data_IF_170503365514
#
_entry.id   IF_170503365514
#
_cell.length_a   1.000
_cell.length_b   1.000
_cell.length_c   1.000
_cell.angle_alpha   90.00
_cell.angle_beta   90.00
_cell.angle_gamma   90.00
#
_symmetry.space_group_name_H-M   'P 1'
#
loop_
_entity.id
_entity.type
_entity.pdbx_description
1 polymer ?
#
# COMPACT_ATOMS: atom_id res chain seq x y z
N UNK A 1 -20.02 31.74 -13.42
CA UNK A 1 -18.84 31.89 -12.15
C UNK A 1 -18.69 31.36 -11.42
N UNK A 2 -18.05 30.85 -11.01
CA UNK A 2 -16.12 30.51 -10.88
C UNK A 2 -16.06 29.38 -11.16
N UNK A 3 -15.32 28.92 -12.25
CA UNK A 3 -14.58 27.47 -12.20
C UNK A 3 -12.76 27.80 -11.92
N UNK A 4 -12.03 28.90 -11.70
CA UNK A 4 -10.83 29.12 -11.97
C UNK A 4 -10.07 28.82 -10.26
N UNK A 5 -11.11 28.29 -9.16
CA UNK A 5 -10.01 28.32 -8.13
C UNK A 5 -9.42 27.15 -7.64
N UNK A 6 -10.25 25.92 -8.31
CA UNK A 6 -9.56 24.33 -8.47
C UNK A 6 -8.37 24.14 -8.77
N UNK A 7 -7.96 25.04 -10.21
CA UNK A 7 -6.57 24.43 -11.16
C UNK A 7 -5.46 25.35 -10.25
N UNK A 8 -5.27 25.67 -9.44
CA UNK A 8 -3.97 26.90 -8.87
C UNK A 8 -3.85 25.23 -8.03
N UNK A 9 -4.38 24.71 -6.74
CA UNK A 9 -4.05 23.79 -5.91
C UNK A 9 -3.86 22.76 -6.17
N UNK A 10 -4.04 22.34 -7.46
CA UNK A 10 -3.53 20.87 -8.17
C UNK A 10 -2.27 20.67 -8.78
N UNK A 11 -1.62 22.15 -9.19
CA UNK A 11 -0.51 22.17 -9.58
C UNK A 11 0.95 22.08 -8.63
N UNK A 12 0.39 22.98 -7.07
CA UNK A 12 1.16 22.75 -6.22
C UNK A 12 1.31 21.24 -5.42
N UNK A 13 0.50 20.81 -5.36
CA UNK A 13 0.84 19.24 -4.91
C UNK A 13 1.01 18.13 -5.78
N UNK A 14 1.26 18.33 -7.36
CA UNK A 14 2.15 17.74 -8.15
C UNK A 14 3.71 17.51 -8.39
N UNK A 15 3.80 19.44 -8.13
CA UNK A 15 4.87 19.98 -8.00
C UNK A 15 5.84 19.75 -7.04
N UNK A 16 5.38 19.15 -5.67
CA UNK A 16 5.73 18.83 -4.59
C UNK A 16 6.63 17.07 -4.70
N UNK A 17 5.61 16.56 -5.60
CA UNK A 17 5.15 14.85 -5.91
C UNK A 17 6.82 14.88 -6.49
N UNK A 18 7.48 16.06 -7.20
CA UNK A 18 8.32 15.92 -8.57
C UNK A 18 9.69 16.10 -8.07
N UNK A 19 9.69 17.56 -6.96
CA UNK A 19 10.70 17.75 -6.62
C UNK A 19 11.46 17.63 -5.20
N UNK A 20 10.75 16.36 -4.83
CA UNK A 20 11.23 15.89 -3.65
C UNK A 20 12.64 15.37 -3.57
N UNK A 21 13.57 15.39 -4.93
CA UNK A 21 14.83 14.97 -5.55
C UNK A 21 15.55 16.30 -4.90
N UNK A 22 16.03 15.95 -3.44
CA UNK A 22 17.36 17.29 -3.63
C UNK A 22 17.45 18.21 -2.12
N UNK A 23 16.89 17.85 -0.70
CA UNK A 23 17.71 18.82 0.13
C UNK A 23 18.78 18.75 -0.03
N UNK A 24 19.54 19.53 -0.08
CA UNK A 24 21.08 19.35 0.06
C UNK A 24 20.89 18.89 1.49
N UNK A 25 21.88 17.95 1.72
CA UNK A 25 22.34 17.49 2.94
C UNK A 25 23.38 18.00 3.88
N UNK A 26 23.28 19.09 4.85
CA UNK A 26 24.18 19.48 5.12
C UNK A 26 25.17 18.64 5.78
N UNK A 27 26.37 18.02 5.06
CA UNK A 27 27.55 17.34 5.41
C UNK A 27 27.67 17.96 6.93
N UNK A 28 27.16 17.40 7.76
CA UNK A 28 28.09 17.19 9.02
C UNK A 28 28.94 15.87 8.81
N UNK A 29 30.28 15.81 8.81
CA UNK A 29 31.02 15.04 8.86
C UNK A 29 30.57 14.40 10.07
N UNK A 30 29.93 13.30 9.51
CA UNK A 30 29.96 11.96 10.70
C UNK A 30 31.05 11.08 10.14
N UNK A 31 31.68 10.61 11.33
CA UNK A 31 32.58 9.60 11.67
C UNK A 31 31.58 8.60 11.76
N UNK A 32 31.35 7.73 10.47
CA UNK A 32 30.22 6.95 10.47
C UNK A 32 30.75 5.74 11.35
N UNK A 33 29.88 4.65 11.49
CA UNK A 33 30.69 3.63 12.35
C UNK A 33 31.04 2.67 11.37
N UNK A 34 32.04 1.76 11.24
CA UNK A 34 32.61 0.91 10.25
C UNK A 34 31.95 0.50 9.59
N UNK A 35 32.24 0.73 8.43
CA UNK A 35 31.17 -0.05 7.10
C UNK A 35 30.57 -0.96 7.35
N UNK A 36 29.06 -1.61 7.34
CA UNK A 36 28.55 -3.27 7.89
C UNK A 36 29.62 -4.12 6.72
N UNK A 37 29.70 -5.10 7.22
CA UNK A 37 30.65 -6.27 6.30
C UNK A 37 29.44 -6.44 5.58
N UNK A 38 30.03 -6.23 3.87
CA UNK A 38 29.80 -6.68 2.76
C UNK A 38 29.17 -8.04 2.61
N UNK A 39 27.79 -7.97 3.09
CA UNK A 39 26.58 -9.47 2.53
C UNK A 39 27.87 -9.94 1.13
N UNK A 40 27.76 -11.35 1.63
CA UNK A 40 28.37 -12.08 0.44
C UNK A 40 27.70 -12.34 -0.72
N UNK A 41 28.13 -12.06 -1.46
CA UNK A 41 26.90 -11.75 -3.14
C UNK A 41 27.06 -13.67 -3.35
N UNK A 42 25.57 -13.97 -3.48
CA UNK A 42 24.85 -15.08 -3.48
C UNK A 42 24.19 -14.94 -5.08
N UNK A 43 24.20 -16.17 -5.15
CA UNK A 43 22.83 -15.82 -6.25
C UNK A 43 21.43 -15.78 -6.95
N UNK A 44 20.85 -15.14 -7.33
CA UNK A 44 19.53 -14.55 -6.80
C UNK A 44 18.72 -15.65 -6.68
N UNK A 45 18.78 -16.73 -6.85
CA UNK A 45 18.01 -17.83 -6.48
C UNK A 45 18.59 -18.08 -4.91
N UNK A 46 19.74 -18.29 -4.67
CA UNK A 46 19.92 -18.61 -3.57
C UNK A 46 19.30 -17.63 -2.16
N UNK A 47 19.25 -16.31 -2.75
CA UNK A 47 19.10 -15.08 -2.36
C UNK A 47 17.67 -15.27 -1.35
N UNK A 48 16.93 -15.58 -3.16
CA UNK A 48 15.39 -16.02 -2.77
C UNK A 48 14.38 -17.56 -1.97
N UNK A 49 15.89 -18.28 -1.99
CA UNK A 49 15.35 -19.38 -1.11
C UNK A 49 15.94 -19.07 0.01
N UNK A 50 16.68 -18.25 0.63
CA UNK A 50 17.25 -18.20 1.72
C UNK A 50 16.20 -16.93 2.51
N UNK A 51 15.82 -15.93 1.73
CA UNK A 51 14.50 -15.18 2.18
C UNK A 51 13.55 -15.75 2.63
N UNK A 52 12.75 -16.62 2.02
CA UNK A 52 11.42 -17.65 2.13
C UNK A 52 11.89 -18.65 3.21
N UNK A 53 12.99 -19.09 3.73
CA UNK A 53 13.08 -20.31 4.51
C UNK A 53 13.74 -20.04 5.53
N UNK A 54 14.78 -18.83 5.44
CA UNK A 54 15.97 -18.60 6.65
C UNK A 54 15.13 -17.67 7.77
N UNK A 55 15.37 -17.10 8.51
CA UNK A 55 15.38 -16.52 10.19
C UNK A 55 15.34 -14.97 9.23
N UNK A 56 14.48 -14.11 8.76
CA UNK A 56 14.57 -12.95 8.49
C UNK A 56 14.49 -11.59 9.59
N UNK A 57 15.07 -11.62 10.95
CA UNK A 57 15.72 -11.09 12.12
C UNK A 57 16.72 -11.14 12.32
N UNK A 58 17.72 -13.01 11.58
CA UNK A 58 18.76 -12.84 12.01
C UNK A 58 19.84 -12.31 12.44
N UNK A 59 19.79 -11.29 10.91
CA UNK A 59 21.16 -9.96 11.04
C UNK A 59 20.74 -9.05 10.47
N UNK A 60 20.15 -8.30 11.46
CA UNK A 60 20.00 -6.80 11.03
C UNK A 60 20.89 -6.03 10.62
N UNK A 61 22.18 -6.64 11.36
CA UNK A 61 23.34 -5.55 10.69
C UNK A 61 23.50 -5.76 8.99
N UNK A 62 23.50 -6.61 8.65
CA UNK A 62 23.53 -6.73 7.47
C UNK A 62 22.82 -5.58 6.34
N UNK A 63 21.54 -5.25 7.15
CA UNK A 63 21.16 -3.97 6.33
C UNK A 63 21.98 -3.19 5.95
N UNK A 64 21.76 -2.37 4.57
CA UNK A 64 22.15 -1.24 4.28
C UNK A 64 21.81 -0.73 3.28
N UNK A 65 21.80 0.96 3.15
CA UNK A 65 21.13 1.66 2.25
C UNK A 65 21.15 0.84 1.08
N UNK A 66 20.01 1.08 0.02
CA UNK A 66 19.71 1.10 -1.36
C UNK A 66 19.66 2.22 -2.41
N UNK A 67 20.42 2.62 -2.63
CA UNK A 67 20.13 3.52 -3.57
C UNK A 67 19.71 3.73 -4.80
N UNK A 68 18.79 4.50 -5.75
CA UNK A 68 18.32 4.38 -7.12
C UNK A 68 19.12 3.98 -7.99
N UNK A 69 21.03 4.74 -7.90
CA UNK A 69 21.73 4.42 -9.04
C UNK A 69 21.97 2.89 -9.18
N UNK A 70 21.86 2.70 -8.16
CA UNK A 70 22.14 1.35 -8.12
C UNK A 70 21.03 -0.30 -8.12
N UNK A 71 19.68 0.62 -8.70
CA UNK A 71 18.95 -0.51 -8.73
C UNK A 71 18.64 -2.12 -9.55
N UNK A 72 19.60 -1.42 -10.40
CA UNK A 72 19.95 -2.50 -11.41
C UNK A 72 21.06 -3.51 -11.14
N UNK A 73 22.53 -3.57 -10.16
CA UNK A 73 23.14 -4.28 -9.79
C UNK A 73 23.40 -4.49 -8.42
N UNK A 74 22.67 -3.71 -7.27
CA UNK A 74 22.45 -4.11 -5.72
C UNK A 74 21.36 -4.04 -5.21
N UNK A 75 21.17 -5.40 -4.02
CA UNK A 75 20.41 -5.64 -3.51
C UNK A 75 19.90 -7.49 -4.29
N UNK A 76 19.57 -7.59 -5.40
CA UNK A 76 19.04 -8.84 -5.82
C UNK A 76 19.91 -10.07 -5.53
N UNK A 77 20.91 -10.32 -5.21
CA UNK A 77 22.00 -11.63 -4.79
C UNK A 77 22.02 -11.31 -2.93
N UNK A 78 21.06 -10.35 -2.38
CA UNK A 78 21.15 -10.43 -1.04
C UNK A 78 19.99 -10.84 -0.34
N UNK A 79 19.93 -11.61 0.80
CA UNK A 79 18.77 -12.17 1.28
C UNK A 79 18.06 -10.85 1.68
N UNK A 80 16.81 -10.78 1.67
CA UNK A 80 16.05 -10.29 1.96
C UNK A 80 16.09 -9.77 3.88
N UNK A 81 16.53 -8.35 4.43
CA UNK A 81 16.38 -8.29 6.00
C UNK A 81 15.72 -7.19 6.36
N UNK A 82 15.00 -7.20 7.23
CA UNK A 82 14.00 -6.05 7.63
C UNK A 82 15.27 -4.97 7.91
N UNK A 83 14.31 -3.81 7.55
CA UNK A 83 15.23 -2.17 7.59
C UNK A 83 14.67 -1.67 9.12
N UNK A 84 15.84 -1.26 9.04
CA UNK A 84 15.49 -0.90 10.82
C UNK A 84 14.62 0.72 10.63
N UNK A 85 14.07 0.64 11.72
CA UNK A 85 12.98 1.79 12.27
C UNK A 85 13.37 2.98 11.50
N UNK A 86 12.76 3.79 11.42
CA UNK A 86 12.73 5.54 10.56
C UNK A 86 13.41 6.02 12.26
N UNK A 87 13.82 7.51 11.69
CA UNK A 87 14.04 8.32 12.73
C UNK A 87 13.59 8.12 13.93
N UNK A 88 14.02 8.43 15.14
CA UNK A 88 12.81 8.88 16.23
C UNK A 88 12.40 7.63 16.61
N UNK A 89 12.31 5.95 16.03
CA UNK A 89 11.50 4.70 16.15
C UNK A 89 10.73 5.00 15.66
N UNK A 90 10.23 5.66 14.48
CA UNK A 90 9.15 5.51 12.97
C UNK A 90 9.10 3.76 13.00
N UNK A 91 7.84 3.96 12.73
CA UNK A 91 7.44 2.36 12.16
C UNK A 91 7.16 2.30 11.35
N UNK A 92 7.72 1.18 10.29
CA UNK A 92 7.21 1.06 8.60
C UNK A 92 6.27 0.17 8.41
N UNK A 93 5.45 -0.36 9.10
CA UNK A 93 4.16 -1.47 9.01
C UNK A 93 2.75 -0.28 8.32
N UNK A 94 2.41 -1.20 7.45
CA UNK A 94 1.22 -0.67 6.82
C UNK A 94 0.27 -0.19 7.65
N UNK A 95 -0.75 0.79 6.93
CA UNK A 95 -2.23 1.36 7.79
C UNK A 95 -2.81 0.89 6.57
N UNK A 96 -4.39 0.85 6.73
CA UNK A 96 -5.40 0.65 5.44
C UNK A 96 -5.59 1.76 4.89
N UNK A 97 -5.84 1.37 3.52
CA UNK A 97 -6.45 2.40 2.60
C UNK A 97 -5.30 3.50 2.17
N UNK A 98 -3.82 2.97 2.33
CA UNK A 98 -2.90 3.45 1.82
C UNK A 98 -1.66 2.88 1.10
N UNK A 99 -1.10 3.61 -0.07
CA UNK A 99 0.13 2.55 -0.59
C UNK A 99 1.07 2.41 0.55
N UNK A 100 1.50 1.19 -0.05
CA UNK A 100 2.51 0.77 1.49
C UNK A 100 4.08 0.62 0.76
N UNK A 101 5.09 1.70 0.60
CA UNK A 101 6.49 1.64 -0.76
C UNK A 101 7.16 0.37 0.19
N UNK A 102 6.95 -0.33 1.36
CA UNK A 102 8.19 -0.60 2.20
C UNK A 102 8.09 -2.04 1.68
N UNK A 103 8.93 -3.35 1.83
CA UNK A 103 9.08 -4.45 1.86
C UNK A 103 8.77 -5.05 3.76
N UNK A 104 7.98 -6.30 3.38
CA UNK A 104 7.51 -6.76 5.07
C UNK A 104 7.26 -7.96 4.75
N UNK A 105 7.93 -8.74 5.67
CA UNK A 105 7.43 -10.30 5.61
C UNK A 105 6.92 -10.23 6.44
N UNK A 106 5.30 -10.33 5.76
CA UNK A 106 3.96 -10.49 6.95
C UNK A 106 2.25 -11.18 6.38
N UNK A 107 1.42 -11.40 7.02
CA UNK A 107 0.21 -11.16 6.38
C UNK A 107 -0.78 -10.86 7.25
N UNK A 108 -1.50 -10.69 6.40
CA UNK A 108 -2.78 -9.38 6.81
C UNK A 108 -3.77 -10.21 6.45
N UNK A 109 -5.05 -10.60 7.52
CA UNK A 109 -6.20 -10.68 7.27
C UNK A 109 -7.49 -9.31 7.61
N UNK A 110 -8.12 -9.01 6.93
CA UNK A 110 -9.14 -8.17 7.12
C UNK A 110 -10.42 -8.24 7.12
N UNK A 111 -11.18 -7.39 7.46
CA UNK A 111 -13.03 -7.91 6.76
C UNK A 111 -13.16 -6.37 7.29
N UNK A 112 -14.15 -6.00 5.85
CA UNK A 112 -14.69 -4.08 5.76
C UNK A 112 -16.15 -4.88 5.50
N UNK A 113 -16.96 -3.72 5.88
CA UNK A 113 -18.39 -3.55 5.44
C UNK A 113 -18.32 -2.22 4.66
N UNK A 114 -18.85 -2.32 3.94
CA UNK A 114 -19.46 -1.33 3.00
C UNK A 114 -21.06 -0.96 2.66
N UNK A 115 -20.99 0.48 3.64
CA UNK A 115 -22.77 0.76 2.88
C UNK A 115 -23.18 1.38 1.72
N UNK A 116 -24.25 0.89 1.06
CA UNK A 116 -24.94 1.31 -0.06
C UNK A 116 -23.44 1.31 -1.76
N UNK A 117 -23.10 0.66 -1.41
CA UNK A 117 -21.91 -0.06 -2.14
C UNK A 117 -22.73 0.36 -3.63
N UNK A 118 -21.93 1.01 -5.09
CA UNK A 118 -22.51 1.15 -5.93
C UNK A 118 -24.06 1.46 -5.94
N UNK A 119 -25.08 2.18 -5.16
CA UNK A 119 -26.11 2.48 -4.74
C UNK A 119 -27.06 0.77 -4.49
N UNK A 120 -26.41 -0.04 -4.84
CA UNK A 120 -26.80 -1.23 -4.64
C UNK A 120 -26.58 -2.17 -3.56
N UNK A 121 -26.87 -1.25 -2.39
CA UNK A 121 -26.90 -1.90 -1.13
C UNK A 121 -25.37 -1.87 -0.22
N UNK A 122 -25.57 -3.00 0.66
CA UNK A 122 -24.60 -3.38 1.60
C UNK A 122 -23.85 -4.38 1.30
N UNK A 123 -22.43 -4.04 1.23
CA UNK A 123 -21.74 -5.45 1.31
C UNK A 123 -20.66 -6.01 2.37
N UNK A 124 -20.15 -6.54 2.66
CA UNK A 124 -19.33 -6.95 3.23
C UNK A 124 -18.24 -7.56 2.41
N UNK A 125 -16.84 -7.80 3.09
CA UNK A 125 -15.67 -8.07 2.58
C UNK A 125 -14.66 -8.89 3.28
N UNK A 126 -13.71 -10.09 3.01
CA UNK A 126 -12.83 -9.63 3.99
C UNK A 126 -11.15 -9.83 2.62
N UNK A 127 -10.39 -10.00 3.39
CA UNK A 127 -9.24 -10.37 2.15
C UNK A 127 -8.49 -11.16 3.06
N UNK A 128 -7.28 -12.05 2.69
CA UNK A 128 -6.36 -12.53 2.99
C UNK A 128 -5.02 -11.92 2.40
N UNK A 129 -3.73 -11.09 2.71
CA UNK A 129 -2.95 -10.82 1.85
C UNK A 129 -1.61 -11.30 2.81
N UNK A 130 -1.02 -11.61 2.06
CA UNK A 130 1.09 -11.92 2.27
C UNK A 130 1.55 -11.31 1.31
N UNK A 131 2.93 -10.52 2.16
CA UNK A 131 4.12 -10.16 1.69
C UNK A 131 4.95 -11.45 1.86
N UNK A 132 5.65 -11.23 0.08
CA UNK A 132 6.57 -12.05 0.52
C UNK A 132 8.19 -11.56 -0.07
N UNK A 133 8.98 -11.14 0.65
CA UNK A 133 10.11 -10.59 0.09
C UNK A 133 11.08 -11.49 -0.02
N UNK A 134 11.36 -11.57 -1.37
CA UNK A 134 12.50 -12.86 -2.18
C UNK A 134 14.17 -12.10 -1.99
N UNK A 135 14.17 -11.24 -2.25
CA UNK A 135 15.41 -10.75 -1.71
C UNK A 135 15.64 -8.74 -1.38
N UNK A 136 16.66 -8.19 -1.41
CA UNK A 136 16.42 -6.78 -0.80
C UNK A 136 15.75 -6.15 -2.11
N UNK A 137 15.65 -6.55 -3.01
CA UNK A 137 14.91 -6.00 -4.46
C UNK A 137 13.98 -5.94 -4.47
N UNK A 138 13.33 -7.17 -4.48
CA UNK A 138 11.98 -8.10 -4.85
C UNK A 138 11.00 -8.65 -4.04
N UNK A 139 10.05 -8.27 -3.69
CA UNK A 139 9.28 -8.53 -3.16
C UNK A 139 7.89 -9.10 -4.05
N UNK A 140 7.25 -10.43 -3.95
CA UNK A 140 6.05 -10.76 -4.48
C UNK A 140 4.84 -10.24 -3.38
N UNK A 141 3.55 -9.41 -3.31
CA UNK A 141 2.59 -9.27 -2.76
C UNK A 141 1.40 -10.03 -3.49
N UNK A 142 0.41 -10.64 -2.51
CA UNK A 142 -0.66 -11.33 -2.81
C UNK A 142 -1.53 -11.35 -2.16
N UNK A 143 -2.75 -11.05 -2.93
CA UNK A 143 -3.97 -10.69 -2.31
C UNK A 143 -4.85 -11.71 -2.54
N UNK A 144 -6.29 -12.44 -1.96
CA UNK A 144 -7.22 -13.34 -1.88
C UNK A 144 -8.60 -12.34 -1.33
N UNK A 145 -9.19 -11.47 -1.82
CA UNK A 145 -10.43 -10.93 -1.32
C UNK A 145 -11.65 -11.69 -1.48
N UNK A 146 -12.13 -11.71 -0.69
CA UNK A 146 -13.85 -12.60 -0.82
C UNK A 146 -14.77 -11.70 -0.35
N UNK A 147 -15.42 -11.44 -1.23
CA UNK A 147 -16.97 -11.03 -0.69
C UNK A 147 -17.60 -11.79 0.22
N UNK A 148 -18.00 -11.60 1.56
CA UNK A 148 -18.40 -12.64 2.21
C UNK A 148 -20.01 -12.47 1.96
N UNK A 149 -20.95 -11.34 2.05
CA UNK A 149 -22.12 -11.10 1.64
C UNK A 149 -22.15 -10.36 0.92
N UNK A 150 -23.41 -9.63 0.34
CA UNK A 150 -23.38 -8.56 -0.45
C UNK A 150 -25.19 -8.16 -0.17
N UNK A 151 -25.96 -7.57 0.07
CA UNK A 151 -27.30 -7.77 0.07
C UNK A 151 -28.05 -5.97 -1.02
N UNK A 152 -28.43 -6.84 -2.06
CA UNK A 152 -28.89 -5.69 -3.16
C UNK A 152 -29.68 -4.32 -2.37
N UNK A 153 -30.24 -3.58 -2.96
CA UNK A 153 -30.76 -2.81 -2.85
C UNK A 153 -32.27 -3.21 -2.82
N UNK A 154 -32.92 -4.34 -3.67
CA UNK A 154 -34.08 -5.01 -3.36
C UNK A 154 -34.24 -6.04 -2.27
N UNK A 155 -32.85 -6.19 -0.98
CA UNK A 155 -33.33 -6.87 0.17
C UNK A 155 -33.15 -8.48 -0.19
N UNK A 156 -32.71 -9.18 -1.19
CA UNK A 156 -33.16 -10.37 -1.30
C UNK A 156 -31.93 -11.14 -1.98
N UNK A 157 -30.68 -10.76 -2.64
CA UNK A 157 -29.46 -11.40 -2.69
C UNK A 157 -28.53 -11.61 -1.77
N UNK A 158 -28.03 -12.35 -1.17
CA UNK A 158 -27.23 -12.39 -0.71
C UNK A 158 -26.04 -13.29 -1.61
N UNK A 159 -24.77 -12.96 -1.35
CA UNK A 159 -24.05 -14.09 -2.22
C UNK A 159 -22.34 -13.67 -1.95
N UNK A 160 -21.83 -14.96 -1.37
CA UNK A 160 -20.38 -15.33 -0.91
C UNK A 160 -19.82 -15.85 -1.63
N UNK A 161 -19.01 -14.65 -2.17
CA UNK A 161 -18.07 -15.55 -3.37
C UNK A 161 -16.19 -14.79 -2.57
N UNK A 162 -15.75 -15.75 -3.64
CA UNK A 162 -14.33 -14.87 -3.79
C UNK A 162 -14.22 -14.02 -4.83
N UNK A 163 -13.77 -12.54 -4.22
CA UNK A 163 -13.08 -11.75 -5.42
C UNK A 163 -12.21 -12.62 -6.56
N UNK A 164 -11.75 -10.83 -6.82
CA UNK A 164 -10.22 -11.09 -8.15
C UNK A 164 -8.85 -11.50 -7.42
N UNK A 165 -8.13 -12.72 -7.39
CA UNK A 165 -6.89 -12.31 -7.11
C UNK A 165 -5.89 -11.81 -7.93
N UNK A 166 -5.17 -11.26 -6.96
CA UNK A 166 -4.23 -10.23 -6.91
C UNK A 166 -2.97 -10.62 -6.66
N UNK A 167 -1.74 -10.48 -8.00
CA UNK A 167 -0.49 -10.63 -7.95
C UNK A 167 0.32 -9.46 -7.81
N UNK A 168 0.77 -8.81 -7.16
CA UNK A 168 1.75 -7.69 -7.25
C UNK A 168 3.17 -8.00 -7.28
N UNK A 169 4.37 -8.46 -8.42
CA UNK A 169 5.56 -8.20 -8.34
C UNK A 169 5.90 -6.69 -7.47
N UNK A 170 6.86 -6.22 -7.23
CA UNK A 170 7.12 -5.17 -6.25
C UNK A 170 8.59 -5.27 -6.15
N UNK A 171 9.06 -3.86 -6.73
CA UNK A 171 10.27 -3.64 -6.60
C UNK A 171 10.81 -2.01 -5.91
N UNK A 172 11.78 -2.26 -5.05
CA UNK A 172 12.69 -1.57 -4.32
C UNK A 172 13.24 -0.61 -5.12
N UNK A 173 13.34 0.76 -5.58
CA UNK A 173 14.13 1.70 -6.04
C UNK A 173 14.97 1.89 -5.17
N UNK A 174 14.55 2.71 -4.23
CA UNK A 174 15.62 3.03 -2.85
C UNK A 174 15.04 2.99 -1.80
N UNK A 175 16.05 2.70 -0.68
CA UNK A 175 15.47 2.48 0.53
C UNK A 175 16.67 2.69 1.43
N UNK A 176 16.19 4.20 2.61
CA UNK A 176 17.11 4.60 3.23
C UNK A 176 16.48 4.22 4.48
N UNK A 177 17.13 4.67 5.75
CA UNK A 177 16.73 4.40 7.18
C UNK A 177 14.76 5.77 7.02
N UNK A 178 14.83 6.40 6.38
CA UNK A 178 14.07 7.42 6.38
C UNK A 178 12.89 7.57 5.40
N UNK A 179 13.01 6.90 4.18
CA UNK A 179 12.74 6.83 2.95
C UNK A 179 12.71 5.68 2.07
N UNK A 180 11.54 4.76 1.78
CA UNK A 180 11.76 3.61 0.97
C UNK A 180 10.63 4.22 -0.04
N UNK A 181 11.10 3.85 -1.50
CA UNK A 181 10.27 4.12 -2.86
C UNK A 181 10.35 2.94 -3.36
N UNK A 182 9.32 2.47 -4.16
CA UNK A 182 8.95 1.04 -4.67
C UNK A 182 8.62 1.16 -6.35
N UNK A 183 8.49 0.29 -7.18
CA UNK A 183 7.64 0.17 -8.56
C UNK A 183 7.23 -0.82 -8.17
N UNK A 184 5.77 -1.07 -8.33
CA UNK A 184 4.86 -2.35 -8.32
C UNK A 184 3.97 -2.15 -9.59
N UNK A 185 3.74 -3.53 -10.10
CA UNK A 185 2.56 -4.18 -11.15
C UNK A 185 1.94 -4.94 -10.47
N UNK A 186 0.09 -4.59 -10.39
CA UNK A 186 -0.46 -5.32 -9.79
C UNK A 186 -1.44 -6.13 -11.27
N UNK A 187 -1.11 -7.47 -10.80
CA UNK A 187 -1.86 -8.31 -12.01
C UNK A 187 -3.11 -8.81 -11.50
N UNK A 188 -4.66 -8.19 -11.59
CA UNK A 188 -5.95 -8.40 -11.17
C UNK A 188 -6.22 -9.81 -12.30
N UNK A 189 -6.71 -10.91 -11.97
CA UNK A 189 -7.15 -11.94 -12.76
C UNK A 189 -8.64 -11.95 -11.95
N UNK A 190 -9.67 -12.20 -13.64
CA UNK A 190 -11.02 -12.29 -13.11
C UNK A 190 -11.62 -13.58 -13.15
N UNK A 191 -11.51 -13.71 -11.67
CA UNK A 191 -11.91 -15.11 -11.10
C UNK A 191 -13.09 -15.05 -9.87
N UNK A 192 -13.45 -12.92 -9.57
CA UNK A 192 -14.70 -13.09 -8.74
C UNK A 192 -15.99 -13.09 -9.76
N UNK A 193 -17.01 -12.94 -9.20
CA UNK A 193 -18.36 -12.87 -9.54
C UNK A 193 -18.89 -11.93 -10.00
N UNK A 194 -19.27 -11.38 -11.53
CA UNK A 194 -19.27 -10.20 -11.60
C UNK A 194 -20.47 -9.94 -11.52
N UNK A 195 -21.61 -10.40 -10.75
CA UNK A 195 -22.96 -9.66 -10.12
C UNK A 195 -22.19 -8.93 -8.76
N UNK A 196 -21.00 -9.39 -7.97
CA UNK A 196 -20.40 -8.48 -6.87
C UNK A 196 -19.82 -7.37 -7.38
N UNK A 197 -19.43 -6.79 -9.02
CA UNK A 197 -18.25 -6.06 -9.19
C UNK A 197 -16.93 -6.28 -9.21
N UNK A 198 -17.01 -8.07 -9.12
CA UNK A 198 -16.01 -8.56 -9.98
C UNK A 198 -15.48 -9.26 -11.42
N UNK A 199 -15.13 -9.88 -11.12
CA UNK A 199 -14.47 -10.81 -12.55
C UNK A 199 -14.03 -9.89 -13.65
N UNK A 200 -13.15 -9.32 -12.82
CA UNK A 200 -12.20 -7.56 -13.66
C UNK A 200 -10.37 -8.62 -13.68
N UNK A 201 -10.32 -8.56 -15.13
CA UNK A 201 -8.85 -8.87 -15.43
C UNK A 201 -8.24 -6.99 -15.97
N UNK A 202 -7.25 -6.78 -14.77
CA UNK A 202 -6.41 -5.11 -14.63
C UNK A 202 -4.91 -5.14 -14.48
N UNK A 203 -4.32 -4.59 -15.43
CA UNK A 203 -3.10 -4.27 -14.52
C UNK A 203 -2.80 -3.08 -14.20
N UNK A 204 -2.26 -2.68 -12.67
CA UNK A 204 -2.15 -1.69 -11.99
C UNK A 204 -0.65 -1.44 -11.88
N UNK A 205 0.18 -0.49 -12.79
CA UNK A 205 1.36 -0.05 -12.43
C UNK A 205 1.40 0.68 -11.22
N UNK A 206 1.94 1.21 -10.34
CA UNK A 206 2.15 1.82 -9.20
C UNK A 206 3.57 2.34 -8.57
N UNK A 207 3.89 4.04 -8.67
CA UNK A 207 4.88 4.42 -7.65
C UNK A 207 4.53 4.32 -6.26
N UNK A 208 4.90 4.09 -5.48
CA UNK A 208 4.73 4.09 -3.91
C UNK A 208 6.03 4.61 -3.25
N UNK A 209 5.43 5.52 -1.86
CA UNK A 209 6.64 5.89 -1.19
C UNK A 209 6.06 5.11 0.18
N UNK A 210 6.91 5.50 1.39
CA UNK A 210 6.98 5.56 2.61
C UNK A 210 8.65 6.50 3.05
N UNK A 211 7.95 7.86 4.05
CA UNK A 211 8.71 8.42 4.74
C UNK A 211 8.55 9.00 5.75
N UNK A 212 9.42 9.00 6.85
CA UNK A 212 9.44 9.88 8.05
C UNK A 212 9.86 10.76 7.92
N UNK A 213 9.53 12.01 8.21
CA UNK A 213 9.53 13.23 7.43
C UNK A 213 10.52 14.51 9.07
N UNK A 214 10.03 13.54 10.41
CA UNK A 214 9.93 14.20 11.87
C UNK A 214 9.49 14.34 12.52
N UNK A 215 10.55 13.34 13.50
CA UNK A 215 10.03 12.67 15.15
C UNK A 215 8.53 12.12 15.28
N UNK A 216 8.66 10.96 14.13
CA UNK A 216 7.03 10.41 14.33
C UNK A 216 6.00 10.34 13.07
N UNK A 217 5.97 11.74 12.63
CA UNK A 217 5.45 11.59 11.54
C UNK A 217 5.66 11.05 10.65
N UNK A 218 5.04 9.95 9.69
CA UNK A 218 5.00 9.20 8.76
C UNK A 218 4.63 9.91 7.58
N UNK A 219 4.67 9.70 6.97
CA UNK A 219 3.79 10.10 5.02
C UNK A 219 4.24 8.55 4.23
N UNK A 220 2.97 8.03 3.81
CA UNK A 220 3.16 7.18 2.76
C UNK A 220 2.30 7.70 1.57
N UNK A 221 2.34 7.10 0.45
CA UNK A 221 1.48 7.50 -0.36
C UNK A 221 1.97 6.73 -1.93
N UNK A 222 2.06 7.08 -2.98
CA UNK A 222 1.88 6.68 -4.69
C UNK A 222 0.85 7.31 -5.41
N UNK A 223 1.32 6.99 -6.49
CA UNK A 223 0.41 7.08 -7.50
C UNK A 223 -0.02 6.15 -8.70
N UNK A 224 -0.65 5.64 -9.65
CA UNK A 224 -0.78 4.40 -10.44
C UNK A 224 -2.14 4.77 -11.60
N UNK A 225 -1.91 3.87 -12.53
CA UNK A 225 -3.05 3.82 -13.03
C UNK A 225 -3.88 2.45 -13.31
N UNK A 226 -4.92 2.47 -13.21
CA UNK A 226 -5.66 0.77 -12.90
C UNK A 226 -6.19 0.78 -14.72
N UNK A 227 -5.91 -0.13 -15.28
CA UNK A 227 -5.96 -0.83 -16.46
C UNK A 227 -6.54 -1.70 -16.89
N UNK A 228 -7.99 -1.67 -16.88
CA UNK A 228 -8.58 -2.82 -16.98
C UNK A 228 -8.77 -3.23 -18.81
N UNK A 229 -8.19 -4.90 -18.93
CA UNK A 229 -8.21 -5.31 -20.28
C UNK A 229 -9.51 -6.83 -20.20
N UNK A 230 -9.88 -7.12 -21.70
CA UNK A 230 -10.54 -8.47 -22.07
C UNK A 230 -12.27 -8.11 -21.88
N UNK A 231 -12.93 -8.47 -22.85
CA UNK A 231 -14.28 -8.28 -22.41
C UNK A 231 -14.82 -8.37 -21.44
N UNK A 232 -14.91 -8.95 -20.40
CA UNK A 232 -15.90 -9.19 -19.61
C UNK A 232 -15.68 -8.53 -18.55
N UNK A 233 -14.47 -7.47 -18.61
CA UNK A 233 -14.12 -6.79 -17.52
C UNK A 233 -14.36 -5.30 -18.26
N UNK A 234 -14.61 -4.89 -19.48
CA UNK A 234 -15.09 -3.64 -20.04
C UNK A 234 -16.60 -3.46 -20.12
N UNK A 235 -16.85 -4.98 -20.68
CA UNK A 235 -18.46 -4.50 -21.03
C UNK A 235 -19.35 -4.77 -19.84
N UNK A 236 -18.97 -6.30 -19.46
CA UNK A 236 -19.65 -6.60 -18.14
C UNK A 236 -19.75 -6.14 -17.44
N UNK A 237 -18.96 -5.94 -16.57
CA UNK A 237 -18.58 -5.20 -15.39
C UNK A 237 -18.39 -3.57 -15.68
N UNK A 238 -17.75 -3.24 -16.70
CA UNK A 238 -18.14 -1.82 -16.91
C UNK A 238 -16.70 -0.93 -15.89
N UNK A 239 -15.87 -2.01 -16.15
CA UNK A 239 -14.85 -1.51 -15.81
C UNK A 239 -14.19 -0.47 -16.29
N UNK A 240 -13.51 0.61 -15.61
CA UNK A 240 -12.80 2.06 -16.28
C UNK A 240 -11.47 2.51 -15.97
N UNK A 241 -10.99 2.85 -16.72
CA UNK A 241 -9.26 3.13 -17.15
C UNK A 241 -9.24 4.46 -16.38
N UNK A 242 -8.46 4.46 -14.69
CA UNK A 242 -8.58 5.05 -13.92
C UNK A 242 -7.21 5.43 -13.52
N UNK A 243 -6.67 6.88 -13.55
CA UNK A 243 -5.99 7.14 -12.20
C UNK A 243 -5.88 6.78 -10.80
N UNK A 244 -4.96 6.96 -10.03
CA UNK A 244 -5.42 6.61 -8.74
C UNK A 244 -4.19 7.68 -8.00
N UNK A 245 -4.19 8.14 -6.78
CA UNK A 245 -3.28 8.51 -6.29
C UNK A 245 -4.21 8.49 -4.77
N UNK A 246 -2.74 8.17 -3.79
CA UNK A 246 -3.16 8.16 -2.38
C UNK A 246 -1.75 8.58 -1.51
N UNK A 247 -2.53 9.77 -0.87
CA UNK A 247 -1.03 9.88 0.53
C UNK A 247 -1.99 9.87 2.10
N UNK A 248 -1.15 9.51 2.76
CA UNK A 248 -1.43 9.44 4.14
C UNK A 248 -0.56 9.53 5.27
N UNK A 249 -0.21 11.36 5.79
CA UNK A 249 0.23 11.12 6.76
C UNK A 249 -0.49 10.44 8.20
N UNK A 250 0.65 10.33 9.00
CA UNK A 250 0.40 9.34 9.78
C UNK A 250 1.29 9.79 11.22
N UNK A 251 0.92 10.17 12.43
CA UNK A 251 1.43 10.58 13.27
C UNK A 251 1.59 9.41 14.28
N UNK A 252 2.64 8.85 14.93
CA UNK A 252 3.55 8.10 16.00
C UNK A 252 3.59 8.35 16.93
N UNK A 253 2.77 7.44 18.22
CA UNK A 253 2.39 8.47 19.41
C UNK A 253 3.33 7.72 20.62
N UNK A 254 3.46 6.27 21.01
CA UNK A 254 3.81 5.31 21.56
C UNK A 254 5.43 4.43 21.08
N UNK A 255 5.94 4.13 21.87
CA UNK A 255 7.11 3.00 21.68
C UNK A 255 6.79 1.82 21.49
N UNK A 256 7.07 0.94 20.80
CA UNK A 256 6.94 -0.03 20.27
C UNK A 256 6.26 -0.79 21.42
N UNK A 257 6.99 -1.03 22.52
CA UNK A 257 7.38 -1.98 23.61
C UNK A 257 6.06 -1.95 24.64
N UNK A 258 5.08 -0.78 24.49
CA UNK A 258 3.87 -0.19 25.06
C UNK A 258 2.79 -1.15 24.63
N UNK A 259 2.49 -2.41 24.80
CA UNK A 259 1.59 -3.17 24.49
C UNK A 259 0.37 -3.23 25.75
N UNK A 260 -0.93 -2.82 24.97
CA UNK A 260 -1.43 -3.45 23.46
C UNK A 260 -0.90 -2.55 22.59
N UNK A 261 -0.77 -1.15 22.80
CA UNK A 261 -0.71 0.40 22.49
C UNK A 261 0.33 0.37 22.17
N UNK A 262 1.24 -0.29 21.40
CA UNK A 262 2.76 -0.41 20.79
C UNK A 262 2.98 0.36 19.51
N UNK A 263 3.74 0.98 19.54
CA UNK A 263 3.53 1.68 17.35
C UNK A 263 2.14 2.31 17.17
N UNK A 264 1.35 2.90 18.19
CA UNK A 264 -0.08 3.72 17.81
C UNK A 264 0.82 4.79 16.79
N UNK A 265 -0.21 5.02 15.45
CA UNK A 265 0.26 5.23 14.65
C UNK A 265 -1.61 6.34 14.31
N UNK A 266 -1.70 7.23 14.75
CA UNK A 266 -3.02 8.22 14.09
C UNK A 266 -2.80 8.48 12.76
N UNK A 267 -3.53 7.83 11.41
CA UNK A 267 -3.21 8.64 10.16
C UNK A 267 -4.78 9.37 9.61
N UNK A 268 -4.48 9.66 8.50
CA UNK A 268 -5.71 10.01 7.19
C UNK A 268 -5.31 9.80 6.22
N UNK A 269 -5.83 8.75 5.16
CA UNK A 269 -5.24 8.31 4.67
C UNK A 269 -6.67 9.57 3.62
N UNK A 270 -5.77 10.23 2.04
CA UNK A 270 -6.55 10.50 1.32
C UNK A 270 -6.27 9.93 -0.38
N UNK A 271 -7.73 9.37 -0.89
CA UNK A 271 -7.59 8.85 -1.56
C UNK A 271 -8.22 9.04 -3.06
N UNK A 272 -7.34 9.19 -3.96
CA UNK A 272 -8.28 9.99 -5.34
C UNK A 272 -8.20 8.81 -6.30
N UNK A 273 -9.19 8.65 -7.23
CA UNK A 273 -9.83 8.08 -8.38
C UNK A 273 -10.40 9.15 -9.45
N UNK A 274 -9.76 8.45 -10.46
CA UNK A 274 -9.73 10.22 -11.36
C UNK A 274 -10.08 9.25 -13.16
N UNK A 275 -11.71 9.17 -13.20
CA UNK A 275 -11.79 8.20 -14.73
C UNK A 275 -11.09 9.19 -15.92
N UNK A 276 -10.69 8.23 -16.83
CA UNK A 276 -9.72 8.95 -17.51
C UNK A 276 -10.08 8.44 -19.42
N UNK A 277 -11.06 7.21 -19.19
CA UNK A 277 -11.46 6.49 -20.74
C UNK A 277 -12.17 7.30 -21.28
N UNK A 278 -12.80 7.35 -22.47
CA UNK A 278 -14.14 8.24 -23.01
C UNK A 278 -15.20 7.43 -23.08
N UNK A 279 -15.38 6.54 -22.19
CA UNK A 279 -16.75 5.39 -22.35
C UNK A 279 -17.90 6.10 -21.94
N UNK A 280 -17.19 6.69 -20.88
CA UNK A 280 -18.22 7.96 -20.32
C UNK A 280 -18.06 9.20 -19.55
N UNK A 281 -18.61 9.61 -18.63
CA UNK A 281 -18.18 11.00 -18.20
C UNK A 281 -16.66 10.75 -16.87
N UNK A 282 -15.96 11.69 -17.46
CA UNK A 282 -14.26 11.83 -16.79
C UNK A 282 -14.97 12.44 -15.30
N UNK A 283 -15.30 11.73 -14.29
CA UNK A 283 -15.49 11.64 -12.49
C UNK A 283 -14.27 11.81 -11.81
N UNK A 284 -13.82 12.42 -10.87
CA UNK A 284 -13.27 12.23 -10.03
C UNK A 284 -13.83 12.68 -8.75
N UNK A 285 -13.15 11.00 -7.90
CA UNK A 285 -13.79 10.63 -6.50
C UNK A 285 -12.87 10.59 -5.85
N UNK A 286 -13.00 11.42 -4.57
CA UNK A 286 -11.78 11.67 -3.54
C UNK A 286 -12.76 11.15 -2.35
N UNK A 287 -12.07 10.55 -1.65
CA UNK A 287 -12.35 9.89 -0.36
C UNK A 287 -11.13 10.09 1.16
N UNK A 288 -11.93 10.25 2.19
CA UNK A 288 -11.03 10.75 3.32
C UNK A 288 -11.06 9.23 4.23
N UNK A 289 -9.98 8.53 5.12
CA UNK A 289 -9.74 7.41 5.47
C UNK A 289 -9.39 8.21 7.03
N UNK A 290 -9.74 8.08 8.15
CA UNK A 290 -9.42 8.16 9.16
C UNK A 290 -9.21 6.83 9.68
N UNK A 291 -7.76 6.69 10.40
CA UNK A 291 -7.43 4.84 10.73
C UNK A 291 -6.81 5.16 11.97
N UNK A 292 -6.38 3.73 12.36
CA UNK A 292 -5.42 3.66 13.67
C UNK A 292 -4.45 2.14 13.18
N UNK A 293 -3.51 2.13 13.97
CA UNK A 293 -2.92 0.93 14.03
C UNK A 293 -2.08 1.02 15.09
N UNK A 294 -1.88 -0.21 16.02
CA UNK A 294 -1.64 -0.93 16.96
C UNK A 294 -0.78 -2.07 17.50
N UNK A 295 0.56 -1.67 17.92
CA UNK A 295 0.78 -3.16 18.39
C UNK A 295 0.55 -3.84 19.50
N UNK A 296 -0.08 -5.19 19.35
CA UNK A 296 -0.44 -5.97 20.13
C UNK A 296 0.10 -6.52 21.11
N UNK A 297 1.47 -6.79 20.63
CA UNK A 297 2.47 -7.82 21.02
C UNK A 297 3.00 -8.74 19.84
N UNK A 298 4.92 -9.16 20.08
CA UNK A 298 4.57 -10.62 19.29
C UNK A 298 4.71 -10.26 18.17
N UNK A 299 4.71 -8.81 17.39
CA UNK A 299 4.88 -8.32 16.16
C UNK A 299 3.10 -8.76 15.46
N UNK A 300 2.22 -8.77 16.48
CA UNK A 300 0.67 -8.83 16.00
C UNK A 300 0.21 -7.20 16.45
N UNK A 301 -0.31 -6.98 15.14
CA UNK A 301 -0.88 -5.30 15.00
C UNK A 301 -2.43 -5.27 14.71
N UNK A 302 -3.12 -4.50 14.99
CA UNK A 302 -4.73 -3.97 14.93
C UNK A 302 -4.61 -2.90 13.77
N UNK A 303 -5.39 -2.91 12.82
CA UNK A 303 -5.41 -1.88 12.25
C UNK A 303 -7.23 -1.86 12.33
N UNK A 304 -7.63 -0.36 12.43
CA UNK A 304 -8.71 -0.10 11.96
C UNK A 304 -9.40 1.46 11.34
N UNK A 305 -10.05 1.89 10.42
CA UNK A 305 -10.16 2.75 9.85
C UNK A 305 -11.60 2.71 9.02
N UNK A 306 -12.16 3.73 9.01
CA UNK A 306 -13.26 4.32 7.80
C UNK A 306 -13.23 5.31 6.73
N UNK A 307 -13.47 5.10 5.99
CA UNK A 307 -13.27 5.60 4.83
C UNK A 307 -14.95 6.32 4.32
N UNK A 308 -14.73 7.14 4.31
CA UNK A 308 -16.05 8.41 3.72
C UNK A 308 -15.50 9.23 2.25
N UNK A 309 -16.42 9.65 1.49
CA UNK A 309 -16.48 9.56 -0.10
C UNK A 309 -16.64 11.19 0.66
N UNK A 310 -15.69 12.30 -0.62
CA UNK A 310 -16.01 13.81 0.18
C UNK A 310 -16.45 14.39 -1.05
N UNK A 311 -16.72 13.69 -2.36
CA UNK A 311 -16.51 13.99 -3.50
C UNK A 311 -17.78 13.34 -4.55
N UNK A 312 -18.93 13.66 -5.54
CA UNK A 312 -19.49 13.08 -5.73
C UNK A 312 -19.38 13.18 -7.52
N UNK A 313 -19.51 11.55 -7.78
CA UNK A 313 -20.74 10.26 -7.30
C UNK A 313 -19.77 9.93 -6.09
N UNK A 314 -20.27 9.79 -5.56
CA UNK A 314 -20.24 8.62 -4.18
C UNK A 314 -20.33 7.86 -4.38
N UNK A 315 -19.32 6.29 -4.58
CA UNK A 315 -19.32 4.92 -4.74
C UNK A 315 -19.89 4.30 -3.87
N UNK A 316 -19.93 4.71 -2.34
CA UNK A 316 -20.93 4.06 -1.30
C UNK A 316 -20.91 5.23 -0.24
N UNK A 317 -21.35 4.94 0.89
CA UNK A 317 -21.77 6.28 1.78
C UNK A 317 -20.19 6.37 2.81
N UNK A 318 -20.26 4.88 3.14
CA UNK A 318 -19.06 5.04 4.39
C UNK A 318 -18.48 3.06 3.77
N UNK A 319 -17.32 3.02 4.40
CA UNK A 319 -16.91 2.34 4.77
C UNK A 319 -16.30 1.59 5.81
N UNK A 320 -16.07 1.03 6.89
CA UNK A 320 -15.62 0.68 8.30
C UNK A 320 -14.45 -0.97 7.54
N UNK A 321 -13.32 -0.45 8.40
CA UNK A 321 -12.08 -1.91 7.77
C UNK A 321 -11.90 -1.67 9.12
N UNK A 322 -11.46 -3.48 9.71
CA UNK A 322 -10.77 -3.95 10.59
C UNK A 322 -9.86 -4.87 10.04
N UNK A 323 -8.38 -4.68 10.48
CA UNK A 323 -7.22 -5.51 9.95
C UNK A 323 -6.46 -6.10 11.23
N UNK A 324 -6.36 -7.26 11.08
CA UNK A 324 -5.30 -8.26 12.18
C UNK A 324 -3.94 -8.45 11.14
N UNK A 325 -2.81 -8.18 11.29
CA UNK A 325 -1.38 -8.10 10.93
C UNK A 325 -0.60 -9.03 11.46
N UNK A 326 0.14 -9.87 10.99
CA UNK A 326 1.61 -10.79 11.72
C UNK A 326 2.73 -10.31 11.03
N UNK A 327 3.35 -9.61 11.57
CA UNK A 327 4.72 -9.54 10.89
C UNK A 327 5.62 -11.01 11.20
N UNK A 328 6.53 -11.29 10.55
CA UNK A 328 7.54 -13.00 10.93
C UNK A 328 8.60 -12.14 10.68
#
# INVERSE_FOLDING_TARGET
MSIDHARIWFGVALIVLCTGVGLPSLAEESTGPPAAPIAKQESVLDAMVKSLTGDVYAEPSTWRELSLGTVFSEGWREPWVSAPRGGGGAPRQGVLNAFDGVFLRLGIVTYGYTNNFLENGSQNTGSLELYLPFNRRFEIRTAIPMVVSNRGATGTNYMSNFGDYVITPRVILSETQNVTQSLNVAFRTPTGNTFNKNGVAAVTPTYEFWSNWWQGLVVRGGVGFFLPYGHQSITEVGARTAFTANVAPGYYFTPHDFTPFGDLVWYVSTNLVHLIDDRGPKTTSVSLTPGVRSHLGQNWYLLSAVEVPVTKPEPFDYQVQVGLMKVF
#
